data_IF_057038111313
#
_entry.id   IF_057038111313
#
_cell.length_a   1.000
_cell.length_b   1.000
_cell.length_c   1.000
_cell.angle_alpha   90.00
_cell.angle_beta   90.00
_cell.angle_gamma   90.00
#
_symmetry.space_group_name_H-M   'P 1'
#
loop_
_entity.id
_entity.type
_entity.pdbx_description
1 polymer ?
#
# COMPACT_ATOMS: atom_id res chain seq x y z
N UNK A 1 37.98 5.30 -4.66
CA UNK A 1 37.57 4.35 -5.20
C UNK A 1 36.77 3.75 -3.85
N UNK A 2 35.97 2.75 -4.46
CA UNK A 2 35.25 1.55 -3.34
C UNK A 2 36.15 0.39 -3.45
N UNK A 3 36.59 0.03 -2.50
CA UNK A 3 37.13 -1.12 -2.22
C UNK A 3 35.88 -2.55 -2.44
N UNK A 4 35.97 -3.24 -3.27
CA UNK A 4 35.09 -4.18 -3.49
C UNK A 4 35.73 -5.07 -2.24
N UNK A 5 34.60 -5.37 -1.38
CA UNK A 5 34.86 -6.10 -0.66
C UNK A 5 35.13 -7.80 -1.34
N UNK A 6 35.74 -8.88 -0.85
CA UNK A 6 35.85 -10.17 -1.30
C UNK A 6 34.72 -10.96 -0.69
N UNK A 7 34.08 -11.53 -1.37
CA UNK A 7 32.85 -12.81 -1.00
C UNK A 7 33.72 -13.60 -0.42
N UNK A 8 33.22 -14.39 0.88
CA UNK A 8 33.41 -14.73 1.98
C UNK A 8 33.80 -16.49 1.67
N UNK A 9 33.88 -16.74 0.59
CA UNK A 9 33.91 -18.04 -0.04
C UNK A 9 35.57 -18.61 -0.38
N UNK A 10 36.39 -17.74 -0.89
CA UNK A 10 37.25 -18.25 -1.21
C UNK A 10 38.42 -18.30 -0.16
N UNK A 11 38.92 -19.91 -0.56
CA UNK A 11 40.15 -20.65 -0.47
C UNK A 11 40.79 -19.30 -0.63
N UNK A 12 42.48 -18.84 -0.28
CA UNK A 12 43.21 -18.16 -0.14
C UNK A 12 44.31 -18.39 -1.10
N UNK A 13 43.98 -19.48 -2.02
CA UNK A 13 44.30 -19.70 -3.00
C UNK A 13 43.50 -20.43 -4.29
N UNK A 14 43.75 -19.66 -5.36
CA UNK A 14 42.85 -20.28 -6.31
C UNK A 14 43.45 -21.12 -7.83
N UNK A 15 44.36 -21.88 -7.29
CA UNK A 15 45.30 -22.88 -7.39
C UNK A 15 44.56 -24.48 -6.53
N UNK A 16 43.86 -23.93 -5.45
CA UNK A 16 43.64 -25.54 -4.70
C UNK A 16 43.04 -25.76 -5.90
N UNK A 17 42.99 -27.36 -5.40
CA UNK A 17 42.42 -28.35 -6.14
C UNK A 17 40.83 -28.43 -5.63
N UNK A 18 40.05 -28.88 -6.14
CA UNK A 18 38.47 -28.88 -5.93
C UNK A 18 38.34 -30.25 -5.19
N UNK A 19 37.57 -30.43 -4.11
CA UNK A 19 37.68 -31.13 -3.08
C UNK A 19 36.00 -30.82 -2.65
N UNK A 20 35.91 -32.06 -2.46
CA UNK A 20 34.39 -32.79 -2.61
C UNK A 20 34.02 -32.67 -0.76
N UNK A 21 33.04 -32.28 -0.17
CA UNK A 21 33.07 -32.29 1.67
C UNK A 21 33.50 -33.59 2.36
N UNK A 22 34.24 -34.10 3.31
CA UNK A 22 34.46 -35.37 3.02
C UNK A 22 33.07 -35.91 4.45
N UNK A 23 32.02 -35.36 4.98
CA UNK A 23 31.09 -36.04 5.19
C UNK A 23 29.87 -36.65 3.72
N UNK A 24 30.38 -35.89 2.83
CA UNK A 24 28.92 -36.30 1.53
C UNK A 24 28.28 -35.60 1.72
N UNK A 25 27.63 -34.66 2.45
CA UNK A 25 26.38 -33.47 2.56
C UNK A 25 27.03 -32.76 1.71
N UNK A 26 25.94 -32.08 0.82
CA UNK A 26 25.67 -30.72 0.08
C UNK A 26 24.81 -30.14 0.10
N UNK A 27 24.20 -28.67 0.55
CA UNK A 27 23.40 -27.85 0.40
C UNK A 27 22.46 -28.17 -1.10
N UNK A 28 21.46 -28.80 -0.62
CA UNK A 28 20.42 -28.56 -1.63
C UNK A 28 19.51 -27.42 -1.97
N UNK A 29 18.78 -26.79 -1.05
CA UNK A 29 18.36 -25.67 -0.95
C UNK A 29 18.64 -24.68 0.02
N UNK A 30 18.71 -23.36 -0.43
CA UNK A 30 18.60 -22.45 0.84
C UNK A 30 16.95 -22.00 1.38
N UNK A 31 16.96 -21.71 2.52
CA UNK A 31 16.22 -20.56 2.76
C UNK A 31 15.97 -19.41 1.92
N UNK A 32 14.61 -18.76 1.87
CA UNK A 32 14.40 -18.06 1.57
C UNK A 32 12.92 -17.73 0.43
N UNK A 33 12.43 -16.75 0.01
CA UNK A 33 11.88 -16.32 -1.16
C UNK A 33 12.28 -16.20 -2.70
N UNK A 34 12.26 -17.33 -3.61
CA UNK A 34 12.21 -17.23 -4.92
C UNK A 34 11.50 -16.96 -6.29
N UNK A 35 11.82 -16.37 -6.80
CA UNK A 35 10.86 -15.99 -8.12
C UNK A 35 11.08 -17.19 -8.86
N UNK A 36 9.81 -18.17 -9.14
CA UNK A 36 10.03 -19.40 -10.08
C UNK A 36 9.49 -18.92 -11.24
N UNK A 37 8.64 -17.97 -11.49
CA UNK A 37 7.56 -17.31 -12.71
C UNK A 37 7.94 -16.42 -12.61
N UNK A 38 8.74 -15.41 -13.71
CA UNK A 38 8.68 -13.67 -13.35
C UNK A 38 6.99 -13.48 -14.42
N UNK A 39 6.37 -12.76 -13.70
CA UNK A 39 5.08 -12.10 -14.65
C UNK A 39 5.23 -10.76 -14.18
N UNK A 40 4.59 -9.90 -15.45
CA UNK A 40 4.90 -8.57 -14.69
C UNK A 40 4.22 -7.61 -13.76
N UNK A 41 2.83 -8.56 -13.48
CA UNK A 41 1.85 -8.16 -12.57
C UNK A 41 2.14 -9.08 -11.25
N UNK A 42 2.12 -10.36 -11.74
CA UNK A 42 2.54 -11.27 -10.24
C UNK A 42 2.65 -12.39 -10.23
N UNK A 43 4.51 -12.33 -9.97
CA UNK A 43 5.21 -13.33 -10.28
C UNK A 43 4.73 -14.49 -9.30
N UNK A 44 5.25 -15.79 -9.58
CA UNK A 44 5.16 -17.12 -8.56
C UNK A 44 6.20 -17.09 -7.93
N UNK A 45 5.69 -16.65 -6.38
CA UNK A 45 6.62 -17.09 -5.43
C UNK A 45 6.95 -18.15 -4.74
N UNK A 46 8.28 -19.30 -5.06
CA UNK A 46 8.22 -20.35 -4.10
C UNK A 46 9.07 -20.02 -2.70
N UNK A 47 8.01 -20.44 -1.44
CA UNK A 47 8.71 -20.22 0.17
C UNK A 47 9.48 -21.43 0.44
N UNK A 48 10.66 -20.90 0.21
CA UNK A 48 11.54 -22.01 1.09
C UNK A 48 11.80 -21.60 2.59
N UNK A 49 11.08 -22.23 3.33
CA UNK A 49 11.23 -22.07 5.09
C UNK A 49 11.11 -23.65 6.01
N UNK A 50 11.14 -23.47 6.93
CA UNK A 50 11.93 -24.85 7.84
C UNK A 50 10.56 -25.55 7.69
N UNK A 51 9.28 -24.97 7.21
CA UNK A 51 8.08 -25.96 6.83
C UNK A 51 8.26 -26.58 5.86
N UNK A 52 8.66 -25.67 4.34
CA UNK A 52 8.90 -26.42 3.27
C UNK A 52 9.94 -28.03 3.63
N UNK A 53 11.09 -27.64 4.20
CA UNK A 53 11.96 -28.68 4.32
C UNK A 53 12.01 -29.30 5.08
N UNK A 54 10.84 -29.60 6.53
CA UNK A 54 10.21 -30.19 6.86
C UNK A 54 9.89 -31.62 5.88
N UNK A 55 8.70 -30.96 5.64
CA UNK A 55 8.04 -31.65 3.94
C UNK A 55 8.76 -32.44 3.90
N UNK A 56 9.50 -31.82 3.07
CA UNK A 56 10.87 -32.47 2.21
C UNK A 56 11.27 -33.43 2.38
N UNK A 57 11.67 -33.57 3.75
CA UNK A 57 12.56 -34.51 4.97
C UNK A 57 11.57 -35.61 4.96
N UNK A 58 10.50 -35.47 5.01
CA UNK A 58 9.69 -36.26 5.74
C UNK A 58 9.02 -36.90 3.92
N UNK A 59 8.48 -36.37 3.15
CA UNK A 59 8.08 -37.02 1.92
C UNK A 59 9.15 -37.90 1.60
N UNK A 60 10.41 -37.88 1.22
CA UNK A 60 11.81 -38.66 0.92
C UNK A 60 11.59 -39.30 2.25
N UNK A 61 11.25 -39.41 3.38
CA UNK A 61 11.62 -40.50 4.11
C UNK A 61 10.79 -41.66 3.91
N UNK A 62 9.23 -41.15 3.17
CA UNK A 62 8.46 -42.14 2.87
C UNK A 62 8.73 -43.07 1.65
N UNK A 63 9.31 -42.30 0.69
CA UNK A 63 9.62 -42.68 -0.84
C UNK A 63 10.60 -43.50 -0.09
N UNK A 64 11.83 -43.48 0.42
CA UNK A 64 13.27 -44.14 1.10
C UNK A 64 12.94 -45.38 1.68
N UNK A 65 11.76 -45.47 2.20
CA UNK A 65 11.30 -46.75 3.12
C UNK A 65 10.65 -48.21 2.01
N UNK A 66 10.56 -47.85 0.63
CA UNK A 66 10.64 -48.49 -0.32
C UNK A 66 11.59 -49.48 -0.60
N UNK A 67 11.51 -50.65 -0.29
CA UNK A 67 12.49 -52.02 -0.71
C UNK A 67 13.42 -51.89 -2.17
N UNK A 68 12.95 -51.08 -3.22
CA UNK A 68 13.42 -50.84 -4.39
C UNK A 68 14.10 -49.00 -4.47
N UNK A 69 14.13 -48.41 -3.29
CA UNK A 69 14.45 -46.74 -3.25
C UNK A 69 15.52 -47.58 -3.74
N UNK A 70 16.70 -46.00 -5.13
CA UNK A 70 17.79 -46.56 -5.78
C UNK A 70 18.27 -44.65 -5.13
N UNK A 71 17.50 -43.97 -4.11
CA UNK A 71 17.99 -42.66 -4.60
C UNK A 71 17.56 -41.67 -5.12
N UNK A 72 17.22 -40.34 -5.19
CA UNK A 72 16.76 -39.55 -6.19
C UNK A 72 17.35 -39.22 -6.64
N UNK A 73 17.51 -38.67 -7.95
CA UNK A 73 18.43 -38.60 -9.15
C UNK A 73 18.88 -37.22 -9.12
N UNK A 74 20.26 -37.55 -9.41
CA UNK A 74 21.29 -36.08 -9.84
C UNK A 74 21.34 -36.30 -11.40
N UNK A 75 21.07 -35.37 -12.22
CA UNK A 75 21.33 -35.59 -13.45
C UNK A 75 22.33 -34.56 -13.90
N UNK A 76 22.43 -34.20 -15.16
CA UNK A 76 23.44 -32.70 -15.70
C UNK A 76 22.30 -32.13 -16.28
N UNK A 77 22.87 -30.57 -16.13
CA UNK A 77 21.84 -29.44 -16.48
C UNK A 77 20.52 -29.72 -16.85
N UNK A 78 19.49 -30.25 -15.59
CA UNK A 78 18.26 -30.67 -15.67
C UNK A 78 17.88 -32.27 -17.23
N UNK A 79 19.00 -32.47 -17.78
CA UNK A 79 18.86 -33.08 -19.00
C UNK A 79 18.09 -34.28 -18.71
N UNK A 80 17.70 -34.81 -17.76
CA UNK A 80 16.76 -35.95 -17.43
C UNK A 80 14.96 -35.38 -17.93
N UNK A 81 15.03 -33.90 -17.48
CA UNK A 81 13.71 -33.56 -18.04
C UNK A 81 13.27 -33.33 -19.30
N UNK A 82 13.96 -33.63 -20.28
CA UNK A 82 13.83 -33.58 -21.44
C UNK A 82 14.08 -34.97 -22.33
N UNK A 83 13.16 -35.24 -22.75
CA UNK A 83 13.17 -36.43 -23.35
C UNK A 83 14.11 -36.98 -24.85
N UNK A 84 14.87 -35.82 -25.33
CA UNK A 84 15.78 -35.76 -26.60
C UNK A 84 17.16 -35.44 -25.92
N UNK A 85 17.30 -35.26 -24.48
CA UNK A 85 18.97 -35.56 -23.78
C UNK A 85 19.10 -36.82 -23.05
N UNK A 86 19.89 -36.87 -22.96
CA UNK A 86 21.12 -37.69 -22.03
C UNK A 86 20.25 -37.82 -20.75
N UNK A 87 19.98 -38.62 -20.12
CA UNK A 87 19.26 -39.27 -18.31
C UNK A 87 20.43 -39.32 -17.89
N UNK A 88 21.97 -39.70 -17.74
CA UNK A 88 22.62 -40.03 -17.16
C UNK A 88 22.86 -39.47 -15.73
N UNK A 89 23.03 -40.37 -14.80
CA UNK A 89 23.14 -40.14 -13.31
C UNK A 89 24.60 -39.61 -13.13
N UNK A 90 24.83 -38.29 -12.68
CA UNK A 90 25.90 -37.54 -12.15
C UNK A 90 25.88 -38.18 -10.61
N UNK A 91 24.65 -38.69 -9.96
CA UNK A 91 24.86 -39.21 -8.45
C UNK A 91 23.41 -39.63 -8.06
N UNK A 92 23.27 -40.07 -6.55
CA UNK A 92 21.99 -40.05 -6.79
C UNK A 92 21.75 -39.28 -4.54
N UNK A 93 20.83 -38.71 -4.95
CA UNK A 93 20.80 -38.84 -3.19
C UNK A 93 19.59 -39.73 -2.60
N UNK A 94 20.63 -39.68 -1.28
CA UNK A 94 20.47 -41.35 -0.55
C UNK A 94 19.76 -40.65 0.39
N UNK A 95 19.85 -39.58 1.34
CA UNK A 95 19.37 -38.98 2.26
C UNK A 95 19.18 -37.51 2.52
N UNK A 96 18.22 -37.14 2.99
CA UNK A 96 18.02 -35.69 3.40
C UNK A 96 17.43 -34.89 4.75
N UNK A 97 18.16 -34.11 4.66
CA UNK A 97 18.31 -33.82 6.51
C UNK A 97 18.05 -31.79 6.53
N UNK A 98 17.57 -31.81 7.04
CA UNK A 98 17.07 -30.15 7.69
C UNK A 98 18.32 -29.87 8.62
N UNK A 99 19.09 -28.82 7.87
CA UNK A 99 20.60 -28.45 8.87
C UNK A 99 20.63 -26.85 8.90
N UNK A 100 20.87 -26.24 10.30
CA UNK A 100 20.91 -25.07 10.64
C UNK A 100 19.53 -24.18 9.19
N UNK A 101 18.86 -24.42 9.16
CA UNK A 101 17.19 -23.76 8.61
C UNK A 101 17.60 -23.77 6.74
N UNK A 102 18.32 -25.04 6.30
CA UNK A 102 18.45 -25.28 5.05
C UNK A 102 18.34 -26.91 5.09
N UNK A 103 17.89 -27.17 3.63
CA UNK A 103 18.26 -28.19 3.37
C UNK A 103 19.23 -29.11 2.51
N UNK A 104 19.26 -30.35 2.92
CA UNK A 104 20.85 -30.86 2.91
C UNK A 104 20.65 -32.12 2.50
N UNK A 105 21.48 -32.56 1.74
CA UNK A 105 21.19 -34.46 0.55
C UNK A 105 22.51 -34.62 0.53
N UNK A 106 22.86 -36.23 1.25
CA UNK A 106 23.75 -37.18 0.97
C UNK A 106 23.63 -37.35 -0.41
N UNK A 107 24.68 -37.31 -1.28
CA UNK A 107 24.75 -38.18 -2.71
C UNK A 107 25.95 -38.76 -2.60
N UNK A 108 25.49 -40.25 -3.42
CA UNK A 108 26.42 -40.96 -4.11
C UNK A 108 27.09 -40.67 -5.09
N UNK A 109 27.96 -40.29 -5.66
CA UNK A 109 28.13 -39.93 -6.79
C UNK A 109 28.01 -40.93 -7.62
N UNK A 110 28.65 -40.94 -9.09
CA UNK A 110 29.13 -41.72 -9.81
C UNK A 110 29.97 -41.49 -10.51
N UNK A 111 31.14 -42.38 -10.67
CA UNK A 111 32.35 -41.97 -11.62
C UNK A 111 32.53 -40.84 -12.09
N UNK A 112 31.71 -40.35 -13.19
CA UNK A 112 31.95 -39.20 -13.48
C UNK A 112 31.24 -38.21 -12.90
N UNK A 113 30.25 -38.26 -12.40
CA UNK A 113 29.66 -37.07 -11.54
C UNK A 113 30.91 -36.53 -10.27
N UNK A 114 31.56 -37.37 -9.69
CA UNK A 114 32.62 -37.37 -9.26
C UNK A 114 33.46 -36.62 -9.82
N UNK A 115 34.20 -36.85 -10.92
CA UNK A 115 35.13 -36.10 -11.80
C UNK A 115 34.91 -35.09 -12.37
N UNK A 116 33.33 -34.75 -12.42
CA UNK A 116 32.81 -33.35 -12.97
C UNK A 116 32.81 -32.66 -11.98
N UNK A 117 33.00 -32.56 -10.76
CA UNK A 117 32.93 -31.97 -9.99
C UNK A 117 34.42 -31.66 -9.22
N UNK A 118 34.79 -32.55 -8.95
CA UNK A 118 36.28 -32.48 -8.69
C UNK A 118 37.08 -32.12 -9.67
N UNK A 119 36.85 -31.90 -10.78
CA UNK A 119 37.72 -31.90 -11.98
C UNK A 119 36.94 -29.88 -12.56
N UNK A 120 35.67 -29.60 -11.81
CA UNK A 120 35.76 -28.39 -11.76
C UNK A 120 34.67 -28.23 -12.71
N UNK A 121 34.24 -28.99 -13.92
CA UNK A 121 33.16 -29.01 -14.70
C UNK A 121 31.86 -28.41 -14.58
N UNK A 122 31.56 -28.65 -13.21
CA UNK A 122 30.43 -28.37 -12.44
C UNK A 122 30.43 -27.71 -10.99
N UNK A 123 29.90 -26.94 -10.65
CA UNK A 123 29.83 -26.17 -9.20
C UNK A 123 29.08 -26.10 -8.64
N UNK A 124 27.71 -26.42 -8.62
CA UNK A 124 26.10 -26.20 -8.44
C UNK A 124 25.23 -27.44 -8.60
N UNK A 125 24.35 -27.27 -7.61
CA UNK A 125 23.16 -28.29 -7.73
C UNK A 125 22.06 -27.52 -8.02
N UNK A 126 21.34 -27.56 -8.92
CA UNK A 126 19.88 -26.84 -8.72
C UNK A 126 18.55 -28.19 -8.73
N UNK A 127 17.84 -27.76 -7.51
CA UNK A 127 17.03 -28.83 -7.56
C UNK A 127 15.02 -28.54 -7.69
N UNK A 128 15.06 -29.86 -7.95
CA UNK A 128 13.33 -29.60 -8.84
C UNK A 128 12.79 -30.25 -7.65
N UNK A 129 11.47 -29.24 -7.30
CA UNK A 129 10.29 -29.34 -6.78
C UNK A 129 8.66 -30.05 -7.54
N UNK A 130 8.54 -30.84 -6.89
CA UNK A 130 7.10 -31.39 -7.30
C UNK A 130 6.21 -30.32 -6.70
N UNK A 131 5.86 -29.80 -8.26
CA UNK A 131 4.53 -28.94 -8.25
C UNK A 131 3.33 -29.15 -7.59
N UNK A 132 3.10 -30.58 -8.25
CA UNK A 132 1.51 -30.72 -7.69
C UNK A 132 1.42 -31.07 -6.34
N UNK A 133 2.37 -31.44 -5.18
CA UNK A 133 2.70 -31.36 -3.91
C UNK A 133 2.56 -29.99 -3.65
N UNK A 134 2.45 -29.15 -3.80
CA UNK A 134 3.16 -27.80 -3.21
C UNK A 134 2.04 -27.41 -2.78
N UNK A 135 1.93 -26.90 -1.60
CA UNK A 135 1.14 -26.17 -0.65
C UNK A 135 0.83 -24.77 -0.95
N UNK A 136 -0.43 -24.12 -1.30
CA UNK A 136 -0.40 -22.69 -1.48
C UNK A 136 -0.84 -21.79 -0.44
N UNK A 137 -0.09 -20.77 -0.36
CA UNK A 137 -0.24 -19.85 0.71
C UNK A 137 -0.89 -18.78 0.32
N UNK A 138 -1.62 -18.88 -0.54
CA UNK A 138 -2.55 -17.74 -0.96
C UNK A 138 -2.01 -16.55 -1.80
N UNK A 139 -2.78 -15.52 -2.98
CA UNK A 139 -1.84 -15.56 -3.50
C UNK A 139 -1.06 -16.23 -4.91
N UNK A 140 -0.07 -15.60 -5.37
CA UNK A 140 0.78 -15.99 -6.36
C UNK A 140 1.81 -16.56 -5.31
N UNK A 141 1.51 -17.44 -4.03
CA UNK A 141 2.85 -17.80 -3.15
C UNK A 141 2.79 -19.11 -2.99
N UNK A 142 3.46 -20.32 -3.14
CA UNK A 142 3.50 -21.20 -3.14
C UNK A 142 4.80 -22.15 -1.99
N UNK A 143 4.47 -23.11 -1.38
CA UNK A 143 5.16 -23.83 -0.65
C UNK A 143 5.87 -24.97 -1.29
N UNK A 144 6.87 -25.93 -1.79
CA UNK A 144 6.89 -26.84 -2.32
C UNK A 144 7.14 -27.70 -1.07
N UNK A 145 6.50 -28.88 -1.42
CA UNK A 145 6.95 -30.17 -0.17
C UNK A 145 7.55 -30.86 -0.25
N UNK A 146 7.91 -31.42 -1.63
CA UNK A 146 8.50 -32.60 -2.33
C UNK A 146 9.97 -32.11 -2.82
N UNK A 147 11.00 -32.73 -2.80
CA UNK A 147 11.89 -32.99 -4.03
C UNK A 147 11.63 -34.00 -4.74
N UNK A 148 12.12 -33.65 -6.06
CA UNK A 148 12.22 -35.11 -7.33
C UNK A 148 13.51 -35.34 -7.50
N UNK A 149 14.03 -34.63 -7.93
CA UNK A 149 15.78 -34.92 -8.27
C UNK A 149 16.46 -33.66 -8.23
N UNK A 150 17.78 -33.26 -8.59
CA UNK A 150 18.75 -32.46 -8.75
C UNK A 150 19.59 -32.27 -9.95
N UNK A 151 19.45 -30.85 -10.11
CA UNK A 151 20.43 -31.13 -11.46
C UNK A 151 22.16 -30.35 -10.88
N UNK A 152 23.38 -31.24 -11.56
CA UNK A 152 24.24 -30.74 -11.24
C UNK A 152 24.25 -29.51 -12.30
N UNK A 153 25.21 -28.13 -12.38
CA UNK A 153 24.76 -26.85 -13.07
C UNK A 153 25.60 -26.00 -12.52
N UNK A 154 25.89 -25.13 -13.61
CA UNK A 154 26.53 -23.90 -13.26
C UNK A 154 25.82 -22.81 -13.20
N UNK A 155 24.73 -22.96 -14.06
CA UNK A 155 23.19 -21.74 -13.32
C UNK A 155 22.42 -22.25 -12.70
N UNK A 156 22.50 -22.33 -11.22
CA UNK A 156 20.81 -22.92 -10.39
C UNK A 156 20.15 -22.02 -10.21
N UNK A 157 18.97 -22.50 -10.60
CA UNK A 157 17.93 -21.58 -10.32
C UNK A 157 17.75 -20.64 -9.32
N UNK A 158 18.28 -21.24 -7.93
CA UNK A 158 17.96 -21.14 -6.87
C UNK A 158 19.31 -19.92 -6.45
N UNK A 159 19.11 -19.01 -6.41
CA UNK A 159 20.10 -18.31 -5.81
C UNK A 159 20.98 -18.18 -4.81
N UNK A 160 22.06 -18.28 -3.93
CA UNK A 160 22.41 -18.55 -2.91
C UNK A 160 23.10 -19.95 -2.65
N UNK A 161 22.74 -20.69 -3.18
CA UNK A 161 23.14 -22.26 -3.47
C UNK A 161 25.08 -22.04 -3.17
N UNK A 162 25.16 -22.61 -1.90
CA UNK A 162 26.80 -22.64 -1.74
C UNK A 162 27.43 -23.78 -3.30
N UNK A 163 28.98 -23.37 -3.42
CA UNK A 163 28.95 -23.94 -4.76
C UNK A 163 29.77 -25.62 -4.01
N UNK A 164 29.70 -26.81 -4.44
CA UNK A 164 29.82 -28.22 -4.41
C UNK A 164 31.03 -28.52 -3.39
N UNK A 165 32.26 -27.73 -4.09
CA UNK A 165 33.42 -28.15 -3.67
C UNK A 165 34.40 -26.94 -3.47
N UNK A 166 35.76 -27.42 -2.08
CA UNK A 166 36.22 -26.51 -1.80
C UNK A 166 35.12 -25.63 -0.15
N UNK A 167 34.23 -26.28 -0.10
CA UNK A 167 33.57 -25.99 1.01
C UNK A 167 34.48 -26.36 2.44
N UNK A 168 34.39 -25.92 3.46
CA UNK A 168 35.27 -26.02 4.13
C UNK A 168 34.51 -27.25 5.28
N UNK A 169 34.65 -28.51 5.05
CA UNK A 169 34.10 -29.65 5.97
C UNK A 169 34.28 -29.74 7.54
N UNK A 170 34.94 -28.35 8.26
CA UNK A 170 35.32 -28.72 9.57
C UNK A 170 33.64 -28.18 9.71
N UNK A 171 33.53 -28.71 10.63
CA UNK A 171 33.25 -27.81 12.26
C UNK A 171 34.10 -26.37 12.21
N UNK A 172 33.37 -25.13 11.42
CA UNK A 172 33.92 -24.15 11.93
C UNK A 172 33.90 -23.63 13.25
N UNK A 173 35.08 -23.22 13.51
CA UNK A 173 35.34 -22.93 15.22
C UNK A 173 34.28 -21.70 15.11
N UNK A 174 33.36 -22.07 15.47
CA UNK A 174 31.90 -21.38 15.39
C UNK A 174 32.33 -20.21 15.95
N UNK A 175 33.43 -20.20 17.04
CA UNK A 175 33.76 -19.37 17.53
C UNK A 175 34.85 -18.04 16.52
N UNK A 176 35.09 -18.15 15.47
CA UNK A 176 35.82 -16.97 14.74
C UNK A 176 34.66 -16.12 13.47
N UNK A 177 33.55 -17.07 13.22
CA UNK A 177 32.21 -16.32 12.37
C UNK A 177 31.35 -15.92 14.03
N UNK A 178 30.82 -16.42 14.92
CA UNK A 178 30.70 -15.76 15.98
C UNK A 178 30.98 -14.32 16.46
N UNK A 179 32.15 -14.90 16.49
CA UNK A 179 32.66 -13.36 17.15
C UNK A 179 33.03 -12.37 16.27
N UNK A 180 32.69 -12.51 14.72
CA UNK A 180 32.82 -11.65 13.59
C UNK A 180 31.35 -11.14 13.88
N UNK A 181 30.66 -11.80 13.76
CA UNK A 181 28.94 -11.23 14.29
C UNK A 181 28.92 -10.66 15.56
N UNK A 182 29.04 -11.22 16.48
CA UNK A 182 29.19 -10.39 17.61
C UNK A 182 30.01 -9.14 17.64
N UNK A 183 31.41 -9.15 16.78
CA UNK A 183 31.81 -7.71 16.61
C UNK A 183 30.81 -6.63 15.72
N UNK A 184 30.51 -7.29 14.86
CA UNK A 184 29.17 -6.67 14.26
C UNK A 184 28.26 -5.82 14.58
N UNK A 185 27.42 -6.55 15.44
CA UNK A 185 26.68 -6.07 16.38
C UNK A 185 26.84 -5.43 17.26
N UNK A 186 27.72 -5.48 17.92
CA UNK A 186 28.22 -4.56 18.91
C UNK A 186 28.54 -2.63 18.72
N UNK A 187 29.21 -3.23 17.34
CA UNK A 187 29.32 -2.31 16.53
C UNK A 187 27.88 -1.26 16.30
N UNK A 188 26.76 -2.21 15.66
CA UNK A 188 25.67 -1.40 15.75
C UNK A 188 25.10 -1.08 16.70
N UNK A 189 25.36 -1.66 18.00
CA UNK A 189 24.04 -1.42 19.00
C UNK A 189 25.20 -0.50 19.77
N UNK A 190 26.36 -0.11 19.13
CA UNK A 190 27.20 1.01 20.15
C UNK A 190 27.63 0.37 21.40
N UNK A 191 27.59 -1.26 21.62
CA UNK A 191 28.56 -1.63 22.46
C UNK A 191 29.62 -2.03 22.90
N UNK A 192 30.45 -2.45 23.85
CA UNK A 192 31.91 -2.34 23.89
C UNK A 192 32.13 -4.05 23.87
N UNK A 193 33.32 -3.87 22.45
CA UNK A 193 33.61 -5.57 22.50
C UNK A 193 33.41 -6.52 22.39
N UNK A 194 33.85 -6.87 24.23
CA UNK A 194 33.67 -7.58 25.04
C UNK A 194 32.43 -7.82 25.69
N UNK A 195 31.58 -6.78 25.20
CA UNK A 195 30.30 -6.86 26.37
C UNK A 195 29.49 -8.03 26.07
N UNK A 196 29.29 -8.01 27.74
CA UNK A 196 28.31 -9.64 28.41
C UNK A 196 26.95 -10.21 27.06
N UNK A 197 26.58 -10.99 26.72
CA UNK A 197 25.71 -11.46 25.94
C UNK A 197 24.59 -10.70 26.26
N UNK A 198 24.13 -10.83 27.58
CA UNK A 198 22.93 -10.25 28.24
C UNK A 198 22.96 -8.50 27.63
N UNK A 199 23.68 -7.97 27.88
CA UNK A 199 23.62 -6.05 27.83
C UNK A 199 23.45 -6.45 25.94
N UNK A 200 23.64 -7.23 25.51
CA UNK A 200 23.23 -7.23 23.69
C UNK A 200 21.75 -7.26 23.52
N UNK A 201 21.29 -8.15 24.68
CA UNK A 201 19.55 -8.46 24.83
C UNK A 201 18.77 -7.51 25.24
N UNK A 202 19.22 -6.34 26.42
CA UNK A 202 19.16 -5.51 26.84
C UNK A 202 18.74 -4.59 26.14
N UNK A 203 19.88 -3.89 25.25
CA UNK A 203 20.10 -2.96 24.70
C UNK A 203 18.92 -3.32 23.19
N UNK A 204 19.15 -4.67 22.58
CA UNK A 204 17.66 -5.09 21.80
C UNK A 204 16.29 -4.45 22.21
N UNK A 205 15.92 -4.92 23.25
CA UNK A 205 14.98 -4.94 24.60
C UNK A 205 14.51 -3.00 24.26
N UNK A 206 15.10 -2.27 24.97
CA UNK A 206 15.21 -0.74 25.03
C UNK A 206 14.86 0.07 23.99
N UNK A 207 15.68 -0.57 22.53
CA UNK A 207 15.84 -0.16 20.85
C UNK A 207 14.51 -0.14 20.51
N UNK A 208 13.77 -1.99 20.86
CA UNK A 208 12.67 -2.11 20.34
C UNK A 208 11.41 -1.27 21.52
N UNK A 209 11.40 -0.95 22.85
CA UNK A 209 10.09 -0.77 23.70
C UNK A 209 10.59 1.24 22.95
N UNK A 210 11.59 1.93 22.82
CA UNK A 210 11.80 3.30 22.13
C UNK A 210 11.00 3.19 20.91
N UNK A 211 11.13 2.23 20.14
CA UNK A 211 10.31 2.11 18.58
C UNK A 211 8.89 2.31 19.04
N UNK A 212 8.50 1.06 19.87
CA UNK A 212 7.28 1.34 20.17
C UNK A 212 6.58 2.46 21.02
N UNK A 213 7.13 3.09 21.37
CA UNK A 213 7.12 4.34 22.39
C UNK A 213 7.16 5.44 20.46
N UNK A 214 8.04 5.39 20.34
CA UNK A 214 8.31 6.16 19.58
C UNK A 214 7.08 6.84 18.15
N UNK A 215 6.32 5.19 17.62
CA UNK A 215 5.38 5.29 17.32
C UNK A 215 4.14 5.73 17.45
N UNK A 216 4.04 5.19 18.94
CA UNK A 216 2.47 5.91 19.87
C UNK A 216 2.56 7.10 20.03
N UNK A 217 3.75 7.67 20.49
CA UNK A 217 3.81 9.30 20.43
C UNK A 217 3.56 10.36 18.78
N UNK A 218 3.69 9.51 17.80
CA UNK A 218 3.93 10.25 16.16
C UNK A 218 2.52 9.96 16.30
N UNK A 219 1.18 8.98 16.46
CA UNK A 219 -0.25 8.51 16.65
C UNK A 219 -0.67 9.72 17.58
N UNK A 220 -0.37 9.89 18.61
CA UNK A 220 -0.89 11.01 19.45
C UNK A 220 -1.05 12.53 18.92
N UNK A 221 0.87 12.43 18.45
CA UNK A 221 1.15 14.07 18.23
C UNK A 221 -0.51 13.87 16.62
N UNK A 222 0.03 13.28 15.85
CA UNK A 222 -1.55 13.30 14.18
C UNK A 222 -2.42 13.84 15.11
N UNK A 223 -2.99 13.11 16.10
CA UNK A 223 -4.33 13.29 16.75
C UNK A 223 -4.45 14.94 17.26
N UNK A 224 -3.35 15.02 18.26
CA UNK A 224 -3.84 16.54 18.95
C UNK A 224 -3.59 17.74 17.40
N UNK A 225 -2.34 17.16 16.80
CA UNK A 225 -2.55 18.30 15.39
C UNK A 225 -3.78 18.69 14.93
N UNK A 226 -4.70 17.51 14.42
CA UNK A 226 -6.19 17.00 13.92
C UNK A 226 -6.83 17.86 14.94
N UNK A 227 -7.11 17.58 16.04
CA UNK A 227 -7.68 18.72 17.08
C UNK A 227 -7.09 19.96 17.08
N UNK A 228 -6.03 20.50 17.44
CA UNK A 228 -5.82 21.58 17.14
C UNK A 228 -6.21 22.27 15.35
N UNK A 229 -6.15 21.56 14.18
CA UNK A 229 -6.40 22.58 13.15
C UNK A 229 -8.41 22.45 13.44
N UNK A 230 -9.01 21.21 13.94
CA UNK A 230 -10.49 21.24 14.09
C UNK A 230 -10.48 22.74 14.87
N UNK A 231 -10.35 22.80 15.65
CA UNK A 231 -10.61 24.25 17.03
C UNK A 231 -10.22 25.37 16.41
N UNK A 232 -9.05 25.22 15.58
CA UNK A 232 -8.68 26.88 14.69
C UNK A 232 -9.92 26.92 13.67
N UNK A 233 -10.44 26.01 13.25
CA UNK A 233 -11.21 25.88 12.01
C UNK A 233 -12.85 26.57 12.44
N UNK A 234 -12.98 25.67 14.02
CA UNK A 234 -14.38 26.64 14.84
C UNK A 234 -13.85 27.82 14.95
N UNK A 235 -13.03 28.58 15.11
CA UNK A 235 -13.05 29.57 15.48
C UNK A 235 -13.05 30.43 14.43
N UNK A 236 -12.32 29.88 13.52
CA UNK A 236 -12.53 31.17 11.82
C UNK A 236 -13.98 31.28 11.42
N UNK A 237 -14.45 30.14 12.00
CA UNK A 237 -15.71 29.71 11.34
C UNK A 237 -16.98 30.83 12.13
N UNK A 238 -16.21 30.28 13.28
CA UNK A 238 -17.49 31.72 14.44
C UNK A 238 -17.38 33.33 14.02
N UNK A 239 -15.45 33.42 13.84
CA UNK A 239 -15.35 34.69 13.73
C UNK A 239 -16.18 35.47 12.20
N UNK A 240 -15.80 34.41 11.17
CA UNK A 240 -16.51 34.72 10.16
C UNK A 240 -18.01 34.65 9.55
N UNK A 241 -19.09 34.29 10.64
CA UNK A 241 -20.27 33.99 10.60
C UNK A 241 -21.74 34.63 10.03
N UNK A 242 -21.22 35.84 9.92
CA UNK A 242 -22.20 36.66 9.24
C UNK A 242 -21.91 37.06 7.72
N UNK A 243 -20.19 36.15 7.41
CA UNK A 243 -20.23 36.04 5.77
C UNK A 243 -20.45 34.91 5.44
N UNK A 244 -20.84 34.09 6.06
CA UNK A 244 -21.18 32.07 6.07
C UNK A 244 -21.94 31.89 6.04
N UNK A 245 -22.53 31.59 4.61
CA UNK A 245 -24.30 31.17 4.64
C UNK A 245 -24.17 29.02 4.36
N UNK A 246 -23.19 28.70 4.48
CA UNK A 246 -23.15 27.42 4.80
C UNK A 246 -22.02 26.77 5.31
N UNK A 247 -22.23 26.89 6.90
CA UNK A 247 -21.09 26.72 7.77
C UNK A 247 -20.47 25.20 7.42
N UNK A 248 -21.14 24.00 7.12
CA UNK A 248 -20.37 22.27 6.73
C UNK A 248 -19.41 23.31 5.27
N UNK A 249 -19.37 23.75 4.47
CA UNK A 249 -19.08 23.90 2.93
C UNK A 249 -17.76 24.93 3.66
N UNK A 250 -18.10 25.86 4.67
CA UNK A 250 -16.93 26.60 4.96
C UNK A 250 -16.24 25.79 5.47
N UNK A 251 -16.46 25.05 6.55
CA UNK A 251 -15.59 24.06 7.26
C UNK A 251 -14.64 23.21 6.19
N UNK A 252 -15.55 22.67 5.29
CA UNK A 252 -14.51 21.40 5.00
C UNK A 252 -13.68 22.34 3.74
N UNK A 253 -13.66 23.76 3.32
CA UNK A 253 -12.88 24.29 2.48
C UNK A 253 -11.59 24.98 3.39
N UNK A 254 -12.05 25.23 4.34
CA UNK A 254 -11.13 25.84 5.73
C UNK A 254 -9.72 24.64 6.14
N UNK A 255 -10.71 23.15 6.28
CA UNK A 255 -9.28 22.22 6.54
C UNK A 255 -8.77 22.23 4.90
N UNK A 256 -9.30 21.79 4.41
CA UNK A 256 -8.41 21.83 2.53
C UNK A 256 -7.74 22.99 2.49
N UNK A 257 -7.81 24.04 2.69
CA UNK A 257 -6.93 25.59 2.74
C UNK A 257 -7.55 26.82 3.34
N UNK A 258 -6.75 26.66 4.77
CA UNK A 258 -7.34 27.75 5.05
C UNK A 258 -6.65 29.06 5.11
N UNK A 259 -5.68 29.18 4.51
CA UNK A 259 -5.14 30.62 4.64
C UNK A 259 -5.96 31.22 3.33
N UNK A 260 -6.48 30.26 2.00
CA UNK A 260 -7.19 31.15 0.88
C UNK A 260 -8.33 30.89 1.25
N UNK A 261 -9.26 30.05 2.25
CA UNK A 261 -10.84 29.89 2.36
C UNK A 261 -10.73 31.81 3.37
N UNK A 262 -9.90 31.98 3.87
CA UNK A 262 -10.00 33.37 5.22
C UNK A 262 -9.65 34.28 4.39
N UNK A 263 -8.21 34.40 3.67
CA UNK A 263 -8.64 35.46 2.12
C UNK A 263 -9.71 35.76 1.71
N UNK A 264 -10.10 34.98 1.25
CA UNK A 264 -11.69 34.73 0.31
C UNK A 264 -13.03 35.57 1.49
N UNK A 265 -12.82 34.74 2.74
CA UNK A 265 -14.09 35.68 3.78
C UNK A 265 -13.87 36.95 4.18
N UNK A 266 -12.37 37.04 3.85
CA UNK A 266 -11.88 38.70 4.49
C UNK A 266 -11.86 39.84 3.35
N UNK A 267 -11.73 39.29 1.99
CA UNK A 267 -12.10 40.24 0.75
C UNK A 267 -14.51 40.31 0.68
N UNK A 268 -14.70 39.36 1.26
CA UNK A 268 -16.54 39.31 0.81
C UNK A 268 -17.05 40.85 2.40
N UNK A 269 -17.43 41.96 1.68
CA UNK A 269 -18.44 42.37 2.28
C UNK A 269 -19.64 41.75 3.07
N UNK A 270 -20.24 42.05 4.41
CA UNK A 270 -21.03 41.28 5.27
C UNK A 270 -22.57 42.04 4.71
N UNK A 271 -23.20 41.08 4.45
CA UNK A 271 -24.29 41.33 4.47
C UNK A 271 -25.39 43.08 4.74
N UNK A 272 -26.01 43.56 3.99
CA UNK A 272 -26.62 44.62 4.38
C UNK A 272 -27.93 44.49 5.06
N UNK A 273 -28.72 44.35 6.46
CA UNK A 273 -29.45 44.22 6.60
C UNK A 273 -30.46 44.80 5.52
N UNK A 274 -30.89 44.12 5.39
CA UNK A 274 -32.39 44.64 4.36
C UNK A 274 -33.61 45.32 5.00
N UNK A 275 -33.87 46.54 4.87
CA UNK A 275 -34.79 46.82 5.40
C UNK A 275 -35.94 46.27 4.79
N UNK A 276 -37.04 45.36 5.64
CA UNK A 276 -38.06 45.13 5.12
C UNK A 276 -38.65 46.07 4.09
N UNK A 277 -38.97 45.62 2.70
CA UNK A 277 -39.69 46.83 1.75
C UNK A 277 -41.01 46.34 2.52
N UNK A 278 -42.38 47.03 2.72
CA UNK A 278 -43.17 47.48 3.52
C UNK A 278 -44.21 46.37 2.63
N UNK A 279 -44.63 45.51 3.30
CA UNK A 279 -45.81 44.32 2.79
C UNK A 279 -46.81 45.78 1.84
N UNK A 280 -47.63 45.45 0.82
CA UNK A 280 -48.87 45.98 0.38
C UNK A 280 -49.78 46.63 1.51
N UNK A 281 -49.74 46.17 3.01
CA UNK A 281 -50.50 45.82 3.57
C UNK A 281 -50.24 46.89 4.44
N UNK A 282 -48.75 47.12 4.93
CA UNK A 282 -48.50 47.92 5.39
C UNK A 282 -47.73 49.79 5.24
N UNK A 283 -47.85 49.82 3.45
CA UNK A 283 -47.74 51.03 2.83
C UNK A 283 -48.29 51.90 3.37
N UNK A 284 -48.12 52.89 3.97
CA UNK A 284 -48.82 54.04 4.32
C UNK A 284 -48.45 54.68 2.97
N UNK A 285 -50.12 55.39 2.45
CA UNK A 285 -50.23 56.56 1.08
C UNK A 285 -49.77 57.65 1.46
N UNK A 286 -48.59 58.02 0.65
CA UNK A 286 -47.99 59.91 0.80
C UNK A 286 -48.94 60.50 1.00
N UNK A 287 -48.81 61.08 2.39
CA UNK A 287 -49.87 62.50 2.47
C UNK A 287 -49.51 63.46 1.35
N UNK A 288 -50.55 63.61 0.94
CA UNK A 288 -50.46 64.76 -0.39
C UNK A 288 -50.01 65.93 0.03
N UNK A 289 -49.26 66.59 -0.38
CA UNK A 289 -48.35 68.18 -0.06
C UNK A 289 -49.19 69.01 0.38
N UNK A 290 -49.50 69.76 1.07
CA UNK A 290 -50.56 71.10 1.69
C UNK A 290 -50.10 72.07 1.02
N UNK A 291 -51.02 71.87 -0.01
CA UNK A 291 -51.09 72.90 -1.25
C UNK A 291 -52.10 72.73 -1.81
N UNK A 292 -53.41 72.20 -1.87
CA UNK A 292 -54.68 72.09 -2.74
C UNK A 292 -55.42 72.72 -1.88
N UNK A 293 -55.43 74.02 -1.81
CA UNK A 293 -56.54 74.54 -1.20
C UNK A 293 -57.94 74.57 -2.96
N UNK A 294 -58.99 73.96 -2.25
CA UNK A 294 -60.30 74.06 -2.55
C UNK A 294 -60.60 74.45 -4.59
N UNK A 295 -60.86 73.02 -5.04
CA UNK A 295 -60.90 73.45 -6.61
C UNK A 295 -62.50 73.96 -7.33
N UNK A 296 -62.70 74.65 -7.40
CA UNK A 296 -63.97 75.12 -7.98
C UNK A 296 -65.01 74.39 -8.66
N UNK A 297 -66.13 74.27 -8.39
CA UNK A 297 -66.96 73.48 -9.09
C UNK A 297 -67.49 73.44 -10.38
N UNK A 298 -66.65 74.20 -11.47
CA UNK A 298 -67.14 75.19 -12.78
C UNK A 298 -65.84 74.27 -13.82
N UNK A 299 -64.87 73.71 -13.27
CA UNK A 299 -63.91 73.38 -13.33
C UNK A 299 -63.16 71.58 -13.84
N UNK A 300 -64.74 70.94 -13.45
CA UNK A 300 -64.07 69.49 -14.04
C UNK A 300 -64.08 68.92 -15.09
N UNK A 301 -63.24 68.49 -15.52
CA UNK A 301 -62.94 67.88 -16.58
C UNK A 301 -63.80 67.15 -17.30
N UNK A 302 -63.82 67.28 -18.74
CA UNK A 302 -65.04 67.06 -19.87
C UNK A 302 -65.84 65.20 -19.38
N UNK A 303 -64.48 64.22 -19.24
CA UNK A 303 -64.34 62.92 -18.60
C UNK A 303 -64.97 62.92 -17.40
N UNK A 304 -64.65 63.74 -16.09
CA UNK A 304 -65.46 63.66 -15.21
C UNK A 304 -67.05 63.75 -15.09
N UNK A 305 -67.14 64.78 -15.83
CA UNK A 305 -68.84 65.48 -16.17
C UNK A 305 -69.68 63.83 -16.96
N UNK A 306 -69.13 63.46 -18.13
CA UNK A 306 -69.76 61.95 -18.48
C UNK A 306 -69.89 61.21 -17.39
N UNK A 307 -68.75 61.08 -16.84
CA UNK A 307 -68.64 59.69 -15.54
C UNK A 307 -69.83 60.35 -14.51
N UNK A 308 -69.83 61.54 -14.35
CA UNK A 308 -71.34 61.11 -13.10
C UNK A 308 -72.71 61.63 -13.46
N UNK A 309 -72.73 61.86 -15.20
CA UNK A 309 -74.11 61.57 -15.72
C UNK A 309 -74.18 60.31 -15.98
N UNK A 310 -73.63 59.25 -16.40
CA UNK A 310 -73.42 57.81 -16.46
C UNK A 310 -74.12 57.43 -15.25
N UNK A 311 -73.69 57.68 -14.38
CA UNK A 311 -74.10 57.37 -13.02
C UNK A 311 -75.46 57.86 -12.73
N UNK A 312 -75.44 59.25 -13.28
CA UNK A 312 -76.95 59.66 -12.58
C UNK A 312 -78.20 58.52 -13.96
N UNK A 313 -77.87 58.40 -15.10
CA UNK A 313 -78.41 57.81 -16.19
C UNK A 313 -78.77 56.12 -15.83
N UNK A 314 -77.69 55.88 -15.11
CA UNK A 314 -77.73 53.92 -14.88
C UNK A 314 -79.04 54.26 -13.54
N UNK A 315 -79.16 55.31 -12.42
CA UNK A 315 -80.16 55.04 -11.28
C UNK A 315 -81.31 55.49 -11.92
N UNK A 316 -81.65 56.51 -12.53
CA UNK A 316 -83.07 57.00 -13.13
C UNK A 316 -83.63 56.52 -14.32
N UNK A 317 -82.75 55.47 -15.21
CA UNK A 317 -83.42 54.79 -16.04
C UNK A 317 -83.37 53.05 -15.84
N UNK A 318 -82.46 52.71 -15.03
CA UNK A 318 -82.01 51.30 -14.54
C UNK A 318 -81.13 50.60 -15.75
N UNK A 319 -80.43 51.04 -16.38
CA UNK A 319 -79.57 50.50 -17.34
C UNK A 319 -78.11 49.97 -16.86
N UNK A 320 -77.47 49.37 -18.03
CA UNK A 320 -76.44 49.04 -17.13
C UNK A 320 -75.21 50.24 -17.45
N UNK A 321 -74.23 50.25 -17.30
CA UNK A 321 -73.27 51.47 -17.23
C UNK A 321 -72.74 51.70 -18.83
N UNK A 322 -72.38 50.44 -19.13
CA UNK A 322 -71.75 51.25 -20.96
C UNK A 322 -72.96 51.97 -21.30
N UNK A 323 -74.23 50.97 -22.15
CA UNK A 323 -75.16 52.16 -21.82
C UNK A 323 -75.55 53.39 -21.71
N UNK A 324 -75.39 53.42 -20.31
CA UNK A 324 -75.55 55.01 -19.43
C UNK A 324 -74.32 55.87 -20.08
N UNK A 325 -73.17 54.87 -20.19
CA UNK A 325 -72.02 55.94 -20.78
C UNK A 325 -72.06 56.48 -21.60
N UNK A 326 -72.73 55.53 -22.94
CA UNK A 326 -72.56 55.99 -24.22
C UNK A 326 -74.15 57.42 -24.66
N UNK A 327 -74.52 57.19 -23.62
CA UNK A 327 -75.78 57.90 -23.97
C UNK A 327 -75.68 59.45 -22.88
N UNK A 328 -74.55 59.60 -21.71
CA UNK A 328 -73.76 60.42 -21.28
C UNK A 328 -72.81 60.85 -21.94
N UNK A 329 -72.27 60.26 -22.91
CA UNK A 329 -71.39 61.16 -24.02
C UNK A 329 -72.25 61.47 -25.15
N UNK A 330 -72.70 60.92 -25.88
CA UNK A 330 -73.80 61.71 -26.57
C UNK A 330 -74.67 62.98 -26.19
N UNK A 331 -74.84 62.97 -24.63
CA UNK A 331 -75.89 63.92 -24.36
C UNK A 331 -74.66 65.49 -23.66
N UNK A 332 -73.37 65.23 -23.50
CA UNK A 332 -72.23 66.33 -23.12
C UNK A 332 -71.10 66.36 -24.17
N UNK A 333 -70.94 65.63 -24.79
CA UNK A 333 -70.52 65.45 -26.11
C UNK A 333 -70.79 66.08 -27.40
#
# INVERSE_FOLDING_TARGET
>A
MPSLRPLANRQTDPASPFQLPSDGWYQIAPAGEFIVQAAPADPLVQILDEAAFAAMVDSFAQVAAAADFAGLLVDYDHFSMDLDKASEAAGWITDLALRDGTLWGRIRWSERGAQAVVGGSYRFLSPVFDRASAEPLGGTRLRPTRLLNAGLTNDPNLKGIRPLSNRHSGTMPHSQEAARMKQQLAEILELGPDAPDQEFVDRIQELRNRATQAQANEEELLRLRGEEAENRVKADLEEHKDKIADPLKAKEALLANREAAIGILAAVRPPTPSSSLPNRRTATIPATDPGDTALDPSAQSHAVAIRNRAAQIQTEQGVNYTTAWNLAQTELG
#
